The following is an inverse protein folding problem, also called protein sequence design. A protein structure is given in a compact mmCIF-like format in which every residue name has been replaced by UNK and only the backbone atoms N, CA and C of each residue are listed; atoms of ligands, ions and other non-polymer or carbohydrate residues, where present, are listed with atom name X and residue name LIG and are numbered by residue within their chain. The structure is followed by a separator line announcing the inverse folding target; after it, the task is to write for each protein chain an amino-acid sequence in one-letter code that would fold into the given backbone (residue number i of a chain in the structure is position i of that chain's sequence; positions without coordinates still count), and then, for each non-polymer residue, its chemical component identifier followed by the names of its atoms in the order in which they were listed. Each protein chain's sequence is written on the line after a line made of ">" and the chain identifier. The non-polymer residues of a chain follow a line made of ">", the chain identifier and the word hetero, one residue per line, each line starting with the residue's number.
data_IF_403185534106
#
_entry.id   IF_403185534106
#
_cell.length_a   1.000
_cell.length_b   1.000
_cell.length_c   1.000
_cell.angle_alpha   90.00
_cell.angle_beta   90.00
_cell.angle_gamma   90.00
#
_symmetry.space_group_name_H-M   'P 1'
#
loop_
_entity.id
_entity.type
_entity.pdbx_description
1 polymer ?
#
# COMPACT_ATOMS: atom_id res chain seq x y z
N UNK A 1 8.61 -28.50 5.16
CA UNK A 1 8.88 -27.03 3.48
C UNK A 1 7.62 -26.62 4.30
N UNK A 2 7.47 -25.26 4.57
CA UNK A 2 6.18 -24.19 4.27
C UNK A 2 6.49 -23.33 3.35
N UNK A 3 5.83 -23.60 2.15
CA UNK A 3 5.42 -22.31 0.97
C UNK A 3 5.10 -21.04 1.61
N UNK A 4 5.60 -19.75 2.19
CA UNK A 4 5.12 -19.08 2.75
C UNK A 4 4.55 -17.74 1.85
N UNK A 5 2.69 -17.61 1.85
CA UNK A 5 2.51 -16.77 0.61
C UNK A 5 2.59 -15.89 1.90
N UNK A 6 2.45 -14.75 0.92
CA UNK A 6 1.96 -13.21 1.03
C UNK A 6 1.50 -12.40 -0.10
N UNK A 7 0.47 -11.26 0.87
CA UNK A 7 -0.03 -10.56 -0.06
C UNK A 7 0.38 -9.41 -0.11
N UNK A 8 0.94 -8.85 -1.03
CA UNK A 8 1.21 -7.40 -1.63
C UNK A 8 0.28 -6.74 -2.23
N UNK A 9 0.93 -5.21 -1.49
CA UNK A 9 -0.47 -4.37 -2.54
C UNK A 9 0.44 -3.56 -3.43
N UNK A 10 -0.16 -3.67 -4.44
CA UNK A 10 0.90 -2.66 -5.73
C UNK A 10 0.15 -1.68 -6.01
N UNK A 11 0.90 -0.42 -6.23
CA UNK A 11 0.37 0.64 -6.22
C UNK A 11 0.21 1.00 -8.01
N UNK A 12 -0.28 1.05 -8.58
CA UNK A 12 -0.90 1.50 -10.44
C UNK A 12 -0.21 2.68 -10.66
N UNK A 13 0.21 2.70 -11.70
CA UNK A 13 0.77 4.00 -12.06
C UNK A 13 -0.32 5.27 -12.10
N UNK A 14 -0.01 6.53 -12.03
CA UNK A 14 -1.02 7.54 -11.97
C UNK A 14 -0.14 9.33 -12.04
N UNK A 15 -1.00 9.83 -12.03
CA UNK A 15 -0.50 11.01 -11.80
C UNK A 15 -0.99 11.45 -10.41
N UNK A 16 -0.10 12.58 -9.74
CA UNK A 16 -0.26 13.52 -8.68
C UNK A 16 -1.71 13.87 -8.16
N UNK A 17 -2.34 14.27 -9.60
CA UNK A 17 -3.84 14.62 -9.52
C UNK A 17 -4.99 13.20 -9.41
N UNK A 18 -4.54 12.40 -9.64
CA UNK A 18 -5.41 11.31 -9.54
C UNK A 18 -5.40 10.22 -8.53
N UNK A 19 -6.73 9.99 -8.31
CA UNK A 19 -6.88 8.93 -6.87
C UNK A 19 -6.07 7.48 -7.00
N UNK A 20 -5.70 7.48 -6.04
CA UNK A 20 -4.53 6.51 -5.98
C UNK A 20 -5.41 5.14 -5.99
N UNK A 21 -4.41 4.25 -6.40
CA UNK A 21 -5.25 2.86 -7.11
C UNK A 21 -3.91 1.85 -6.98
N UNK A 22 -4.50 0.49 -6.12
CA UNK A 22 -4.05 -0.11 -6.00
C UNK A 22 -4.74 -2.01 -6.42
N UNK A 23 -3.18 -2.94 -6.79
CA UNK A 23 -4.31 -4.10 -6.58
C UNK A 23 -3.41 -4.97 -5.80
N UNK A 24 -3.84 -6.33 -5.83
CA UNK A 24 -3.37 -7.41 -4.33
C UNK A 24 -2.50 -8.29 -5.63
N UNK A 25 -1.44 -8.16 -5.13
CA UNK A 25 -1.04 -9.69 -5.74
C UNK A 25 -0.24 -10.62 -4.94
N UNK A 26 -0.35 -12.04 -5.11
CA UNK A 26 0.05 -13.04 -4.26
C UNK A 26 1.11 -13.47 -4.39
N UNK A 27 2.35 -13.71 -4.12
CA UNK A 27 3.41 -13.77 -3.81
C UNK A 27 4.06 -14.69 -3.08
N UNK A 28 5.00 -16.02 -3.37
CA UNK A 28 5.61 -16.74 -2.72
C UNK A 28 6.84 -16.09 -2.02
N UNK A 29 6.93 -15.84 -0.47
CA UNK A 29 7.75 -14.86 0.37
C UNK A 29 9.58 -15.94 0.14
N UNK A 30 9.41 -16.88 -0.37
CA UNK A 30 10.48 -17.96 -0.95
C UNK A 30 11.48 -17.26 -2.36
N UNK A 31 10.11 -16.60 -3.35
CA UNK A 31 10.59 -16.13 -4.18
C UNK A 31 11.37 -14.83 -4.02
N UNK A 32 11.72 -14.29 -2.91
CA UNK A 32 12.63 -12.78 -2.58
C UNK A 32 12.28 -11.71 -3.46
N UNK A 33 11.12 -11.14 -3.32
CA UNK A 33 10.85 -10.36 -4.48
C UNK A 33 11.55 -8.80 -3.81
N UNK A 34 11.92 -8.37 -5.08
CA UNK A 34 12.62 -7.01 -4.86
C UNK A 34 11.56 -6.28 -3.82
N UNK A 35 12.32 -5.40 -2.72
CA UNK A 35 11.61 -4.27 -1.55
C UNK A 35 11.90 -3.79 -1.08
N UNK A 36 11.83 -2.62 -1.20
CA UNK A 36 12.72 -1.44 -0.68
C UNK A 36 11.69 -1.22 1.22
N UNK A 37 12.06 -1.26 2.31
CA UNK A 37 12.07 -1.54 3.58
C UNK A 37 11.49 0.14 3.77
N UNK A 38 10.69 0.97 3.89
CA UNK A 38 10.32 1.93 4.71
C UNK A 38 9.94 1.97 6.11
N UNK A 39 10.33 2.49 7.08
CA UNK A 39 10.23 2.61 8.40
C UNK A 39 9.02 4.01 8.57
N UNK A 40 7.86 4.07 8.82
CA UNK A 40 6.66 4.96 9.03
C UNK A 40 5.94 4.51 10.04
N UNK A 41 5.40 6.19 10.85
CA UNK A 41 4.55 6.35 11.38
C UNK A 41 3.01 6.45 11.01
N UNK A 42 2.35 5.56 11.72
CA UNK A 42 0.18 5.73 10.86
C UNK A 42 0.22 6.81 11.50
N UNK A 43 -0.09 7.88 10.46
CA UNK A 43 -0.78 9.07 10.22
C UNK A 43 -2.18 9.18 11.79
N UNK A 44 -2.78 10.91 11.76
CA UNK A 44 -4.03 10.49 12.40
C UNK A 44 -4.85 9.63 12.14
N UNK A 45 -5.96 9.04 13.21
CA UNK A 45 -7.13 7.96 12.62
C UNK A 45 -8.17 8.61 12.11
N UNK A 46 -8.26 10.07 12.46
CA UNK A 46 -9.06 11.42 11.94
C UNK A 46 -9.03 11.57 10.76
N UNK A 47 -7.92 12.59 10.50
CA UNK A 47 -7.36 12.29 9.14
C UNK A 47 -7.20 11.16 8.34
N UNK A 48 -8.56 10.86 7.57
CA UNK A 48 -8.34 9.63 6.32
C UNK A 48 -8.97 10.37 5.11
N UNK A 49 -8.34 9.67 4.21
CA UNK A 49 -8.37 9.71 2.75
C UNK A 49 -8.81 8.31 1.73
N UNK A 50 -10.07 8.36 0.93
CA UNK A 50 -9.94 7.01 0.49
C UNK A 50 -8.84 7.05 -0.89
N UNK A 51 -9.07 5.30 -1.01
CA UNK A 51 -8.21 5.10 -2.03
C UNK A 51 -8.52 3.93 -2.53
N UNK A 52 -8.91 3.17 -3.90
CA UNK A 52 -9.11 2.03 -4.09
C UNK A 52 -8.48 1.31 -4.33
N UNK A 53 -8.84 -0.34 -4.00
CA UNK A 53 -7.90 -1.50 -3.88
C UNK A 53 -8.84 -2.37 -4.52
N UNK A 54 -8.50 -3.02 -5.53
CA UNK A 54 -8.94 -3.84 -6.53
C UNK A 54 -10.03 -3.37 -6.56
N UNK A 55 -10.60 -2.00 -7.01
CA UNK A 55 -12.28 -1.68 -7.43
C UNK A 55 -13.05 -1.58 -6.26
N UNK A 56 -12.39 -1.24 -4.88
CA UNK A 56 -13.33 -1.41 -3.59
C UNK A 56 -12.64 0.00 -3.03
N UNK A 57 -13.36 1.12 -2.48
CA UNK A 57 -13.39 2.03 -1.71
C UNK A 57 -12.87 1.59 -0.68
N UNK A 58 -11.29 2.22 0.26
CA UNK A 58 -10.58 1.74 1.30
C UNK A 58 -10.30 2.81 1.78
N UNK A 59 -10.83 3.54 3.60
CA UNK A 59 -9.92 4.50 3.87
C UNK A 59 -8.56 3.82 4.41
N UNK A 60 -7.92 5.04 4.24
CA UNK A 60 -6.32 4.97 4.72
C UNK A 60 -6.04 6.09 5.74
N UNK A 61 -5.19 6.45 6.47
CA UNK A 61 -5.14 7.53 6.87
C UNK A 61 -4.01 8.25 6.24
N UNK A 62 -4.32 9.54 6.26
CA UNK A 62 -3.48 10.38 5.61
C UNK A 62 -1.42 10.10 6.17
N UNK A 63 -1.03 9.89 5.61
CA UNK A 63 0.30 10.04 5.67
C UNK A 63 0.97 11.27 6.68
N UNK A 64 1.73 10.85 7.61
CA UNK A 64 2.29 11.91 8.40
C UNK A 64 3.76 12.40 7.79
N UNK A 65 3.78 12.64 6.49
CA UNK A 65 4.87 12.92 5.50
C UNK A 65 4.46 14.60 5.68
N UNK A 66 3.94 15.06 6.89
CA UNK A 66 4.04 16.59 7.04
C UNK A 66 5.24 17.15 7.68
N UNK A 67 6.62 16.44 7.15
CA UNK A 67 7.39 17.75 7.03
C UNK A 67 8.71 17.78 5.80
N UNK A 68 8.94 18.64 5.76
CA UNK A 68 9.80 19.25 4.53
C UNK A 68 10.98 18.84 4.37
#
# INVERSE_FOLDING_TARGET
>A
MGCSEIRLLKLEPGCWDYEIRCRIEYVLLDNDPASVALSYTWGDLTDTVEISIAGQAFKVTRDLSTNL
#
